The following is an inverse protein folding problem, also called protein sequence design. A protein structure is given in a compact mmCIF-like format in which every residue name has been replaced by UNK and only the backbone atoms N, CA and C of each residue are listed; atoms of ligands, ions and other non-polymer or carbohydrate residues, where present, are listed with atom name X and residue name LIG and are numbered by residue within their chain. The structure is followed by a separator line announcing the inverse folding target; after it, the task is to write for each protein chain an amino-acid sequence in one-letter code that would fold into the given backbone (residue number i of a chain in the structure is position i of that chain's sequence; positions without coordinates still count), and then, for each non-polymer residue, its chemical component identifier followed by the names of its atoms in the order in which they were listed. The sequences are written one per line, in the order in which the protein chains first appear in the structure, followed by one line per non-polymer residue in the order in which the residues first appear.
data_IF_029961445322
#
_entry.id   IF_029961445322
#
_cell.length_a   1.000
_cell.length_b   1.000
_cell.length_c   1.000
_cell.angle_alpha   90.00
_cell.angle_beta   90.00
_cell.angle_gamma   90.00
#
_symmetry.space_group_name_H-M   'P 1'
#
loop_
_entity.id
_entity.type
_entity.pdbx_description
1 polymer ?
#
# COMPACT_ATOMS: atom_id res chain seq x y z
N UNK A 1 4.33 -13.25 11.80
CA UNK A 1 3.34 -13.19 10.96
C UNK A 1 2.74 -12.17 11.28
N UNK A 2 2.29 -11.49 10.03
CA UNK A 2 1.53 -10.01 9.82
C UNK A 2 -0.01 -10.50 10.26
N UNK A 3 -0.27 -9.02 10.91
CA UNK A 3 -1.86 -9.02 10.94
C UNK A 3 -2.00 -8.58 9.88
N UNK A 4 -3.56 -8.61 9.34
CA UNK A 4 -3.78 -8.13 7.98
C UNK A 4 -5.42 -7.65 7.95
N UNK A 5 -5.37 -6.33 7.91
CA UNK A 5 -6.68 -5.60 7.40
C UNK A 5 -7.00 -5.29 6.11
N UNK A 6 -8.21 -5.10 5.97
CA UNK A 6 -8.80 -4.58 4.85
C UNK A 6 -9.32 -2.96 5.04
N UNK A 7 -8.89 -2.07 4.04
CA UNK A 7 -9.51 -0.85 4.25
C UNK A 7 -10.59 -0.48 3.30
N UNK A 8 -11.79 -0.77 3.59
CA UNK A 8 -12.90 -0.26 3.39
C UNK A 8 -12.96 1.06 2.90
N UNK A 9 -12.85 1.59 1.39
CA UNK A 9 -12.14 2.88 1.29
C UNK A 9 -13.64 3.68 0.86
N UNK A 10 -14.09 4.41 2.10
CA UNK A 10 -14.95 5.57 1.83
C UNK A 10 -14.54 6.89 1.78
N UNK A 11 -14.49 7.98 1.63
CA UNK A 11 -13.69 9.07 2.09
C UNK A 11 -14.22 9.45 3.43
N UNK A 12 -15.25 9.36 3.80
CA UNK A 12 -15.88 9.28 5.38
C UNK A 12 -14.58 8.39 6.38
N UNK A 13 -14.52 7.60 6.25
CA UNK A 13 -14.15 6.72 7.41
C UNK A 13 -12.85 6.29 7.32
N UNK A 14 -12.00 7.33 6.67
CA UNK A 14 -10.44 6.92 7.21
C UNK A 14 -9.81 7.28 8.62
N UNK A 15 -10.90 7.27 9.33
CA UNK A 15 -11.04 8.01 10.98
C UNK A 15 -10.76 6.29 11.81
N UNK A 16 -11.62 5.23 10.91
CA UNK A 16 -11.54 4.37 11.78
C UNK A 16 -11.10 2.95 11.02
N UNK A 17 -10.48 3.21 9.99
CA UNK A 17 -9.87 1.93 9.14
C UNK A 17 -9.39 1.25 10.23
N UNK A 18 -8.58 1.30 10.98
CA UNK A 18 -7.45 0.55 11.85
C UNK A 18 -7.57 0.53 13.22
N UNK A 19 -8.53 -0.21 13.89
CA UNK A 19 -8.47 0.14 15.69
C UNK A 19 -7.01 -0.26 16.50
N UNK A 20 -7.19 0.52 17.12
CA UNK A 20 -5.95 1.06 18.31
C UNK A 20 -4.42 1.07 17.61
N UNK A 21 -3.98 2.57 17.97
CA UNK A 21 -2.86 2.23 17.87
C UNK A 21 -1.67 1.82 18.66
N UNK A 22 -0.61 0.92 17.94
CA UNK A 22 0.40 1.22 18.41
C UNK A 22 1.79 1.74 17.98
N UNK A 23 2.83 2.49 18.31
CA UNK A 23 3.73 3.25 17.86
C UNK A 23 4.93 2.80 17.65
N UNK A 24 5.12 1.33 18.32
CA UNK A 24 6.21 0.41 17.86
C UNK A 24 5.62 -0.42 16.24
N UNK A 25 4.37 -0.17 16.09
CA UNK A 25 3.79 -0.96 14.35
C UNK A 25 4.29 -0.25 13.29
N UNK A 26 4.67 -0.96 12.56
CA UNK A 26 4.67 -0.38 10.95
C UNK A 26 3.95 -1.00 9.90
N UNK A 27 3.33 0.23 9.48
CA UNK A 27 2.26 -0.50 8.56
C UNK A 27 2.45 -0.47 7.40
N UNK A 28 2.52 -1.94 6.62
CA UNK A 28 2.73 -1.83 5.12
C UNK A 28 1.49 -1.72 4.65
N UNK A 29 1.15 -0.41 3.69
CA UNK A 29 0.13 0.18 2.84
C UNK A 29 -0.36 -0.77 1.89
N UNK A 30 -1.51 -1.18 1.15
CA UNK A 30 -0.67 -2.33 -0.02
C UNK A 30 -2.36 -1.62 -0.84
N UNK A 31 -1.96 -1.29 -1.74
CA UNK A 31 -3.42 -1.14 -3.33
C UNK A 31 -2.87 -1.94 -4.31
N UNK A 32 -4.22 -2.07 -5.11
CA UNK A 32 -3.67 -2.85 -6.32
C UNK A 32 -3.45 -2.17 -7.16
N UNK A 33 -2.27 -2.05 -7.95
CA UNK A 33 -2.05 -0.25 -8.80
C UNK A 33 -1.65 -1.04 -10.23
N UNK A 34 -2.20 -2.37 -10.83
CA UNK A 34 -1.47 -2.98 -12.21
C UNK A 34 -2.88 -2.44 -12.75
N UNK A 35 -2.68 -1.54 -14.07
CA UNK A 35 -4.03 -1.00 -14.51
C UNK A 35 -3.46 -0.40 -15.99
N UNK A 36 -4.41 0.84 -16.22
CA UNK A 36 -3.52 1.70 -17.58
C UNK A 36 -3.00 2.95 -16.54
N UNK A 37 -2.48 4.12 -17.36
CA UNK A 37 -0.98 4.89 -16.86
C UNK A 37 -2.54 6.11 -16.00
N UNK A 38 -3.65 6.01 -16.54
CA UNK A 38 -4.66 6.87 -15.68
C UNK A 38 -5.28 6.19 -14.86
N UNK A 39 -5.20 4.86 -14.31
CA UNK A 39 -5.87 4.19 -13.14
C UNK A 39 -4.28 4.17 -12.19
N UNK A 40 -3.30 4.03 -12.71
CA UNK A 40 -1.95 3.99 -11.58
C UNK A 40 -1.95 5.20 -11.29
N UNK A 41 -1.79 6.50 -11.91
CA UNK A 41 -2.01 7.81 -10.97
C UNK A 41 -2.89 7.88 -10.54
N UNK A 42 -4.12 7.23 -10.57
CA UNK A 42 -5.33 7.43 -10.07
C UNK A 42 -5.44 6.89 -8.42
N UNK A 43 -4.77 5.65 -8.46
CA UNK A 43 -4.39 4.92 -7.54
C UNK A 43 -3.51 5.65 -6.61
N UNK A 44 -2.13 5.91 -6.90
CA UNK A 44 -1.11 6.57 -6.56
C UNK A 44 -1.26 7.69 -5.88
N UNK A 45 -2.40 8.75 -6.28
CA UNK A 45 -2.99 10.00 -5.52
C UNK A 45 -3.85 9.51 -3.76
N UNK A 46 -4.22 8.02 -4.38
CA UNK A 46 -5.10 7.69 -3.19
C UNK A 46 -4.80 7.24 -2.16
N UNK A 47 -3.70 6.43 -2.72
CA UNK A 47 -2.92 5.76 -1.17
C UNK A 47 -2.15 6.74 -0.75
N UNK A 48 -1.31 7.70 -1.56
CA UNK A 48 -0.79 9.00 -0.82
C UNK A 48 -1.72 9.55 0.26
N UNK A 49 -2.83 10.07 -0.49
CA UNK A 49 -4.12 10.63 0.34
C UNK A 49 -4.47 9.92 1.77
N UNK A 50 -4.37 8.79 1.86
CA UNK A 50 -4.71 7.65 2.91
C UNK A 50 -3.79 7.10 3.24
N UNK A 51 -2.20 7.60 3.21
CA UNK A 51 -1.11 7.11 3.74
C UNK A 51 -1.03 8.25 4.80
N UNK A 52 -1.30 9.25 4.14
CA UNK A 52 -1.18 10.92 4.86
C UNK A 52 -2.21 11.13 6.10
N UNK A 53 -2.97 10.53 6.11
CA UNK A 53 -4.23 10.64 7.09
C UNK A 53 -3.96 9.57 8.14
N UNK A 54 -3.52 8.98 7.93
CA UNK A 54 -3.12 7.39 8.85
C UNK A 54 -1.91 7.89 9.68
N UNK A 55 -0.81 8.52 9.05
CA UNK A 55 0.51 9.69 9.51
C UNK A 55 -0.55 10.79 10.34
N UNK A 56 -1.35 11.31 9.98
CA UNK A 56 -1.47 12.56 10.96
C UNK A 56 -2.14 11.83 12.24
N UNK A 57 -2.78 10.66 12.24
CA UNK A 57 -3.60 9.98 13.09
C UNK A 57 -2.60 9.94 14.27
N UNK A 58 -1.20 9.35 13.68
CA UNK A 58 -0.14 8.87 14.81
C UNK A 58 0.24 7.38 14.42
N UNK A 59 0.14 6.91 13.31
CA UNK A 59 0.37 5.83 12.93
C UNK A 59 2.05 5.85 12.11
N UNK A 60 2.91 4.76 12.05
CA UNK A 60 3.94 4.53 11.18
C UNK A 60 3.72 3.97 10.25
N UNK A 61 3.65 4.25 8.57
CA UNK A 61 2.91 3.98 7.61
C UNK A 61 4.23 3.84 6.34
N UNK A 62 4.39 2.62 5.95
CA UNK A 62 5.25 2.87 4.50
C UNK A 62 3.95 2.15 3.82
N UNK A 63 4.40 3.29 2.39
CA UNK A 63 3.64 2.87 1.50
C UNK A 63 4.06 2.76 0.02
N UNK A 64 4.50 0.91 -0.41
CA UNK A 64 5.45 0.92 -1.43
C UNK A 64 4.95 1.58 -2.67
N UNK A 65 3.99 1.98 -3.22
CA UNK A 65 3.42 2.54 -4.54
C UNK A 65 3.78 3.68 -3.98
N UNK A 66 3.74 4.62 -2.69
CA UNK A 66 4.40 6.18 -3.15
C UNK A 66 5.66 6.32 -3.06
N UNK A 67 6.59 5.01 -2.38
CA UNK A 67 8.11 5.08 -2.40
C UNK A 67 8.28 4.61 -3.93
N UNK A 68 7.48 3.63 -4.61
CA UNK A 68 8.33 3.01 -5.97
C UNK A 68 7.66 3.44 -7.29
N UNK A 69 7.07 4.16 -7.01
CA UNK A 69 6.15 4.60 -8.37
C UNK A 69 7.10 5.79 -8.87
N UNK A 70 7.42 7.15 -8.34
CA UNK A 70 8.00 7.66 -8.89
C UNK A 70 8.95 7.56 -9.16
N UNK A 71 9.98 6.57 -8.59
CA UNK A 71 11.55 6.28 -8.95
C UNK A 71 11.25 5.80 -10.34
N UNK A 72 10.18 4.48 -10.03
CA UNK A 72 10.02 3.77 -11.38
C UNK A 72 9.79 4.68 -12.77
N UNK A 73 9.25 5.85 -12.66
CA UNK A 73 9.24 7.24 -13.92
C UNK A 73 10.48 7.47 -13.79
N UNK A 74 11.43 7.55 -13.00
CA UNK A 74 13.10 8.20 -13.12
C UNK A 74 14.10 7.59 -13.64
N UNK A 75 13.89 5.68 -14.12
CA UNK A 75 15.02 5.29 -13.65
C UNK A 75 14.46 3.75 -14.92
N UNK A 76 14.81 2.93 -15.59
CA UNK A 76 14.89 1.98 -16.67
C UNK A 76 15.33 0.83 -15.39
N UNK A 77 13.82 0.49 -14.41
CA UNK A 77 13.64 -0.47 -13.67
C UNK A 77 13.22 -1.57 -14.36
N UNK A 78 13.28 -2.91 -13.95
CA UNK A 78 12.47 -4.33 -14.28
C UNK A 78 11.03 -4.04 -13.94
N UNK A 79 10.64 -4.64 -15.14
CA UNK A 79 9.17 -5.02 -14.92
C UNK A 79 8.51 -5.97 -14.66
N UNK A 80 9.60 -6.48 -14.72
CA UNK A 80 9.19 -7.88 -14.40
C UNK A 80 8.26 -8.36 -12.94
N UNK A 81 7.43 -9.18 -12.48
CA UNK A 81 6.80 -9.77 -11.01
C UNK A 81 7.44 -10.26 -10.61
N UNK A 82 8.25 -11.20 -10.57
CA UNK A 82 9.50 -11.46 -9.85
C UNK A 82 10.40 -10.67 -8.70
N UNK A 83 11.23 -9.74 -9.67
CA UNK A 83 11.93 -8.52 -9.17
C UNK A 83 11.08 -7.66 -8.18
N UNK A 84 9.42 -7.16 -8.70
CA UNK A 84 8.81 -6.39 -7.24
C UNK A 84 8.29 -7.07 -6.28
N UNK A 85 8.57 -8.53 -6.54
CA UNK A 85 7.80 -9.53 -5.66
C UNK A 85 9.35 -9.46 -4.25
N UNK A 86 10.36 -9.85 -5.17
CA UNK A 86 11.24 -9.85 -4.27
C UNK A 86 11.71 -8.66 -3.21
N UNK A 87 11.19 -7.37 -3.95
CA UNK A 87 11.73 -5.75 -3.28
C UNK A 87 10.27 -5.94 -2.13
N UNK A 88 8.71 -6.33 -2.72
CA UNK A 88 8.07 -6.12 -1.84
C UNK A 88 8.07 -7.07 -0.39
N UNK A 89 8.69 -8.31 -0.39
CA UNK A 89 9.01 -8.84 0.53
C UNK A 89 9.86 -7.92 1.61
N UNK A 90 11.08 -8.16 0.89
CA UNK A 90 12.13 -7.60 1.94
C UNK A 90 11.56 -6.14 2.55
N UNK A 91 11.03 -5.54 1.69
CA UNK A 91 10.10 -4.42 2.84
C UNK A 91 8.85 -5.26 4.18
N UNK A 92 8.52 -5.80 3.39
CA UNK A 92 6.91 -6.16 4.31
C UNK A 92 7.53 -7.03 5.57
N UNK A 93 9.04 -7.12 5.25
CA UNK A 93 9.49 -7.88 6.53
C UNK A 93 9.91 -7.08 7.71
N UNK A 94 10.22 -6.01 7.50
CA UNK A 94 10.28 -5.00 8.46
C UNK A 94 8.62 -4.35 8.73
N UNK A 95 7.38 -4.83 8.50
CA UNK A 95 6.21 -4.19 9.26
C UNK A 95 5.77 -5.52 9.88
N UNK A 96 5.37 -4.77 10.82
CA UNK A 96 3.85 -5.80 11.38
C UNK A 96 2.23 -5.99 11.01
N UNK A 97 2.17 -5.10 10.50
CA UNK A 97 0.64 -5.03 9.92
C UNK A 97 0.63 -4.65 8.40
N UNK A 98 0.16 -5.38 7.80
CA UNK A 98 -0.69 -5.33 6.37
C UNK A 98 -2.04 -4.67 6.37
N UNK A 99 -2.35 -3.23 5.34
CA UNK A 99 -3.57 -2.57 5.26
C UNK A 99 -3.43 -2.63 3.71
N UNK A 100 -4.56 -3.08 3.43
CA UNK A 100 -5.15 -3.39 1.92
C UNK A 100 -6.32 -2.47 1.74
N UNK A 101 -6.00 -1.27 0.41
CA UNK A 101 -7.09 -0.55 0.98
C UNK A 101 -7.74 -1.45 -0.90
N UNK A 102 -9.35 -1.37 -0.45
CA UNK A 102 -9.90 -2.45 -1.14
C UNK A 102 -10.59 -1.51 -1.72
N UNK A 103 -10.16 -1.15 -3.14
CA UNK A 103 -10.68 -0.99 -4.67
C UNK A 103 -10.96 -1.30 -5.40
N UNK A 104 -11.40 -0.65 -6.83
CA UNK A 104 -12.00 -2.37 -7.90
C UNK A 104 -10.87 -3.05 -8.14
N UNK A 105 -10.87 -4.63 -8.33
CA UNK A 105 -9.60 -5.17 -8.43
C UNK A 105 -8.97 -5.42 -7.21
N UNK A 106 -9.13 -4.99 -5.88
CA UNK A 106 -7.99 -5.64 -5.06
C UNK A 106 -7.88 -7.35 -4.83
N UNK A 107 -8.86 -7.96 -4.85
CA UNK A 107 -8.93 -9.33 -5.15
C UNK A 107 -7.82 -9.86 -6.09
N UNK A 108 -7.94 -9.19 -7.11
CA UNK A 108 -7.55 -9.80 -8.34
C UNK A 108 -6.28 -8.93 -8.69
N UNK A 109 -5.43 -8.31 -7.66
CA UNK A 109 -4.33 -7.92 -7.56
C UNK A 109 -3.30 -8.93 -7.12
N UNK A 110 -2.37 -8.83 -8.13
CA UNK A 110 -0.95 -9.61 -7.92
C UNK A 110 -0.32 -9.46 -7.09
N UNK A 111 0.18 -8.20 -6.98
CA UNK A 111 0.84 -7.61 -5.83
C UNK A 111 0.08 -7.89 -4.69
N UNK A 112 -1.07 -8.16 -4.44
CA UNK A 112 -1.43 -8.16 -3.17
C UNK A 112 -1.83 -9.85 -2.77
N UNK A 113 -2.05 -10.47 -3.78
CA UNK A 113 -1.69 -12.00 -3.29
C UNK A 113 -0.53 -12.28 -3.08
N UNK A 114 0.53 -11.63 -3.28
CA UNK A 114 2.12 -11.82 -2.75
C UNK A 114 2.06 -11.66 -1.75
N UNK A 115 1.42 -11.09 -1.14
CA UNK A 115 0.97 -10.32 0.62
C UNK A 115 0.55 -11.28 1.38
#
# INVERSE_FOLDING_TARGET
MFSYRLLDYSESDTNNIIAGKDHNELIYLAIPFSGTIEEMKYRFDLVNGIAAKLMQQGYYVFSPISHCYPISLNGDLPKDDLYWKGYDRKMMSFCSKIAVVMVNGWRDSKGIKRE
#
